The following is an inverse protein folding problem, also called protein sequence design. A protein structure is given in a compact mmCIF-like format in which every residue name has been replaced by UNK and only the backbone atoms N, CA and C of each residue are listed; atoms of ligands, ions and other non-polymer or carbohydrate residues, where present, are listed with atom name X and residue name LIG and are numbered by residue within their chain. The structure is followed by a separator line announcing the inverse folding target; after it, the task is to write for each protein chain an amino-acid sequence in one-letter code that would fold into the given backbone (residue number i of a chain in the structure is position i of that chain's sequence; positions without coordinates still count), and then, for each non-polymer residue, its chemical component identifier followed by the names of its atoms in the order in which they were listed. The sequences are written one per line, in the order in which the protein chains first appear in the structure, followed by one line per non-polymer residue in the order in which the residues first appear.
data_IF_064801830097
#
_entry.id   IF_064801830097
#
_cell.length_a   1.000
_cell.length_b   1.000
_cell.length_c   1.000
_cell.angle_alpha   90.00
_cell.angle_beta   90.00
_cell.angle_gamma   90.00
#
_symmetry.space_group_name_H-M   'P 1'
#
loop_
_entity.id
_entity.type
_entity.pdbx_description
1 polymer ?
#
# COMPACT_ATOMS: atom_id res chain seq x y z
N UNK A 1 24.95 -37.15 -18.40
CA UNK A 1 23.22 -37.05 -19.15
C UNK A 1 22.54 -36.38 -17.66
N UNK A 2 22.08 -35.24 -17.78
CA UNK A 2 20.91 -35.26 -16.81
C UNK A 2 20.93 -35.76 -15.02
N UNK A 3 20.40 -34.29 -14.32
CA UNK A 3 19.16 -34.32 -14.23
C UNK A 3 19.23 -32.57 -13.74
N UNK A 4 18.33 -31.75 -14.53
CA UNK A 4 17.93 -30.44 -14.33
C UNK A 4 17.13 -30.53 -13.49
N UNK A 5 16.82 -30.07 -11.93
CA UNK A 5 15.63 -30.35 -11.39
C UNK A 5 15.16 -28.89 -11.69
N UNK A 6 13.75 -29.27 -12.55
CA UNK A 6 13.06 -28.06 -12.81
C UNK A 6 12.36 -27.27 -11.90
N UNK A 7 13.16 -26.23 -11.60
CA UNK A 7 12.64 -25.44 -10.43
C UNK A 7 11.56 -24.53 -11.27
N UNK A 8 9.91 -25.01 -11.01
CA UNK A 8 9.15 -24.80 -10.92
C UNK A 8 9.14 -23.15 -9.87
N UNK A 9 8.63 -22.66 -10.28
CA UNK A 9 8.54 -20.66 -9.78
C UNK A 9 7.91 -21.15 -8.76
N UNK A 10 8.11 -21.51 -7.15
CA UNK A 10 6.93 -21.52 -6.22
C UNK A 10 6.37 -20.21 -6.30
N UNK A 11 4.54 -20.39 -7.14
CA UNK A 11 3.88 -19.28 -6.81
C UNK A 11 4.02 -18.68 -5.53
N UNK A 12 4.12 -17.44 -5.66
CA UNK A 12 4.14 -16.81 -3.98
C UNK A 12 2.76 -16.82 -3.39
N UNK A 13 3.24 -17.76 -2.62
CA UNK A 13 2.42 -18.09 -1.33
C UNK A 13 3.07 -18.46 -0.01
N UNK A 14 2.01 -18.70 1.20
CA UNK A 14 2.91 -19.30 2.26
C UNK A 14 3.05 -20.81 2.41
N UNK A 15 4.19 -20.79 3.44
CA UNK A 15 4.52 -21.98 4.01
C UNK A 15 3.47 -23.11 4.31
N UNK A 16 2.47 -23.35 3.37
CA UNK A 16 1.30 -24.14 3.17
C UNK A 16 0.45 -24.08 4.13
N UNK A 17 -0.61 -25.41 4.31
CA UNK A 17 -2.19 -25.03 4.60
C UNK A 17 -2.21 -24.33 5.91
N UNK A 18 -1.32 -24.83 6.57
CA UNK A 18 -1.21 -24.16 7.93
C UNK A 18 -1.10 -22.61 8.15
N UNK A 19 -0.08 -22.13 7.74
CA UNK A 19 0.81 -20.84 7.46
C UNK A 19 -0.94 -19.82 6.60
N UNK A 20 -1.52 -20.59 5.61
CA UNK A 20 -2.71 -20.20 4.74
C UNK A 20 -3.59 -19.69 5.60
N UNK A 21 -3.66 -20.73 6.38
CA UNK A 21 -4.92 -20.90 7.68
C UNK A 21 -4.83 -19.74 8.71
N UNK A 22 -3.18 -19.93 9.70
CA UNK A 22 -3.44 -18.48 10.19
C UNK A 22 -3.25 -16.97 9.22
N UNK A 23 -2.58 -16.80 8.58
CA UNK A 23 -2.53 -15.52 7.68
C UNK A 23 -4.25 -15.09 7.80
N UNK A 24 -5.17 -16.16 7.28
CA UNK A 24 -6.81 -15.96 6.82
C UNK A 24 -7.36 -15.11 8.49
N UNK A 25 -7.15 -16.16 9.29
CA UNK A 25 -7.58 -16.08 10.49
C UNK A 25 -7.35 -14.49 11.22
N UNK A 26 -6.16 -14.22 10.37
CA UNK A 26 -5.55 -12.93 11.23
C UNK A 26 -5.91 -11.23 10.18
N UNK A 27 -7.11 -11.55 9.09
CA UNK A 27 -8.45 -10.65 8.48
C UNK A 27 -9.05 -10.14 9.93
N UNK A 28 -9.70 -10.78 10.76
CA UNK A 28 -10.67 -10.39 11.75
C UNK A 28 -10.47 -9.86 13.14
N UNK A 29 -8.97 -9.42 12.75
CA UNK A 29 -8.31 -9.21 14.41
C UNK A 29 -7.56 -7.82 14.10
N UNK A 30 -7.82 -6.89 12.60
CA UNK A 30 -7.83 -5.34 12.03
C UNK A 30 -8.74 -5.34 11.77
N UNK A 31 -9.40 -3.92 11.34
CA UNK A 31 -10.42 -3.08 10.90
C UNK A 31 -10.17 -2.92 9.30
N UNK A 32 -11.04 -3.07 8.24
CA UNK A 32 -10.48 -2.84 6.74
C UNK A 32 -11.04 -3.52 6.12
N UNK A 33 -10.51 -4.21 4.52
CA UNK A 33 -10.60 -5.01 3.53
C UNK A 33 -9.86 -5.57 3.28
N UNK A 34 -9.37 -6.96 3.42
CA UNK A 34 -7.97 -7.34 2.86
C UNK A 34 -8.36 -7.69 1.59
N UNK A 35 -7.12 -8.24 1.05
CA UNK A 35 -7.06 -8.39 -0.47
C UNK A 35 -7.50 -9.79 -1.03
N UNK A 36 -7.70 -10.20 -1.72
CA UNK A 36 -8.07 -11.87 -2.31
C UNK A 36 -6.72 -12.48 -1.43
N UNK A 37 -5.71 -11.91 -1.62
CA UNK A 37 -4.01 -12.90 -1.80
C UNK A 37 -3.08 -12.63 -0.51
N UNK A 38 -4.58 -11.97 0.18
CA UNK A 38 -3.93 -11.68 1.50
C UNK A 38 -3.08 -10.92 2.34
N UNK A 39 -2.37 -10.18 1.39
CA UNK A 39 -1.33 -9.26 1.68
C UNK A 39 -1.46 -8.20 1.48
N UNK A 40 -2.64 -7.34 1.32
CA UNK A 40 -2.83 -5.85 1.38
C UNK A 40 -4.01 -5.59 2.81
N UNK A 41 -4.04 -4.81 3.38
CA UNK A 41 -5.12 -4.44 3.80
C UNK A 41 -5.85 -3.16 3.79
N UNK A 42 -6.95 -2.18 2.93
CA UNK A 42 -7.39 -1.19 2.14
C UNK A 42 -7.88 -0.85 3.50
N UNK A 43 -8.10 0.28 3.75
CA UNK A 43 -8.65 1.23 4.62
C UNK A 43 -9.01 2.32 4.16
N UNK A 44 -10.38 2.87 4.69
CA UNK A 44 -11.29 4.18 4.65
C UNK A 44 -11.47 5.04 5.33
N UNK A 45 -11.15 6.49 5.04
CA UNK A 45 -10.77 7.50 5.84
C UNK A 45 -9.26 7.75 6.61
N UNK A 46 -9.83 7.91 7.68
CA UNK A 46 -8.07 8.33 8.73
C UNK A 46 -7.79 9.43 8.10
N UNK A 47 -7.72 10.10 6.98
CA UNK A 47 -6.74 11.08 5.86
C UNK A 47 -7.14 12.96 6.46
N UNK A 48 -7.67 13.16 7.59
CA UNK A 48 -8.11 14.11 8.16
C UNK A 48 -6.76 15.32 8.12
N UNK A 49 -6.01 14.30 8.61
CA UNK A 49 -4.24 15.11 8.44
C UNK A 49 -3.67 15.29 7.19
N UNK A 50 -3.89 15.19 6.24
CA UNK A 50 -3.92 15.49 4.82
C UNK A 50 -4.50 17.06 4.56
N UNK A 51 -5.20 17.34 5.45
CA UNK A 51 -6.20 18.76 5.12
C UNK A 51 -4.80 19.85 5.69
N UNK A 52 -4.11 19.38 6.46
CA UNK A 52 -3.43 20.71 6.84
C UNK A 52 -2.37 21.01 6.15
N UNK A 53 -1.62 20.16 5.21
CA UNK A 53 -0.35 20.69 3.87
C UNK A 53 -1.67 20.79 3.06
N UNK A 54 -3.20 20.67 2.41
CA UNK A 54 -3.76 21.20 1.34
C UNK A 54 -4.05 22.65 2.04
N UNK A 55 -4.45 22.93 3.02
CA UNK A 55 -4.53 24.21 3.37
C UNK A 55 -3.46 24.97 3.66
N UNK A 56 -2.12 24.62 4.01
CA UNK A 56 -1.01 25.57 3.39
C UNK A 56 -0.58 25.66 1.85
N UNK A 57 -0.64 25.12 1.31
CA UNK A 57 -0.41 25.14 0.10
C UNK A 57 -2.18 26.07 -0.70
N UNK A 58 -2.94 25.85 0.21
CA UNK A 58 -3.64 26.66 -0.54
C UNK A 58 -3.65 28.14 -0.18
N UNK A 59 -3.72 29.17 -1.53
CA UNK A 59 -3.42 31.08 -0.94
C UNK A 59 -4.81 31.71 -2.03
N UNK A 60 -4.66 32.93 -1.29
CA UNK A 60 -6.04 33.71 -2.52
C UNK A 60 -5.72 33.86 -3.71
N UNK A 61 -4.66 34.09 -3.86
CA UNK A 61 -4.39 34.96 -4.99
C UNK A 61 -3.19 34.48 -5.27
N UNK A 62 -2.55 33.99 -6.99
CA UNK A 62 -1.04 34.16 -7.47
C UNK A 62 -1.02 35.31 -8.39
N UNK A 63 0.20 36.19 -8.24
CA UNK A 63 0.66 37.19 -9.21
C UNK A 63 1.71 37.33 -9.37
N UNK A 64 1.43 37.52 -11.11
CA UNK A 64 3.26 37.61 -11.61
C UNK A 64 4.03 38.61 -11.24
N UNK A 65 4.86 38.27 -11.04
CA UNK A 65 6.03 39.67 -10.49
C UNK A 65 7.25 39.18 -11.57
N UNK A 66 8.59 40.15 -11.43
CA UNK A 66 9.86 39.45 -11.84
C UNK A 66 11.04 39.92 -10.73
N UNK A 67 12.15 39.50 -10.66
CA UNK A 67 12.91 40.00 -10.13
C UNK A 67 13.68 40.81 -10.92
N UNK A 68 14.21 42.36 -10.49
CA UNK A 68 14.52 43.27 -11.08
C UNK A 68 16.16 43.18 -10.93
N UNK A 69 16.91 42.08 -10.92
CA UNK A 69 18.07 41.84 -10.98
C UNK A 69 18.83 42.42 -12.10
N UNK A 70 20.11 42.82 -12.28
CA UNK A 70 21.65 42.72 -13.55
C UNK A 70 21.45 41.86 -14.35
#
# INVERSE_FOLDING_TARGET
MSIGKDIKPSSPGTDGLLADTLVNLGRFLRPGKVSEDLRSVFLKGGREADSFYRDRWSHDKEVRSTHGVN
#
